data_IF_586558743934
#
_entry.id   IF_586558743934
#
_cell.length_a   1.000
_cell.length_b   1.000
_cell.length_c   1.000
_cell.angle_alpha   90.00
_cell.angle_beta   90.00
_cell.angle_gamma   90.00
#
_symmetry.space_group_name_H-M   'P 1'
#
loop_
_entity.id
_entity.type
_entity.pdbx_description
1 polymer ?
#
# COMPACT_ATOMS: atom_id res chain seq x y z
N UNK A 1 25.13 6.80 -25.68
CA UNK A 1 25.15 6.62 -23.96
C UNK A 1 24.11 5.92 -23.34
N UNK A 2 24.43 4.75 -23.01
CA UNK A 2 23.76 3.94 -22.21
C UNK A 2 23.35 4.53 -20.84
N UNK A 3 22.61 5.23 -20.08
CA UNK A 3 22.56 5.51 -18.74
C UNK A 3 22.15 4.03 -18.13
N UNK A 4 23.04 3.66 -17.65
CA UNK A 4 22.39 2.31 -16.50
C UNK A 4 22.17 2.64 -15.44
N UNK A 5 21.62 3.83 -15.21
CA UNK A 5 20.90 3.85 -14.18
C UNK A 5 19.23 4.01 -14.23
N UNK A 6 18.56 2.74 -14.18
CA UNK A 6 17.25 2.50 -14.28
C UNK A 6 17.21 3.37 -12.45
N UNK A 7 16.62 4.71 -12.78
CA UNK A 7 16.19 4.80 -11.29
C UNK A 7 14.81 3.75 -10.62
N UNK A 8 15.78 3.03 -9.18
CA UNK A 8 14.34 2.72 -8.70
C UNK A 8 13.48 3.90 -8.35
N UNK A 9 11.91 3.04 -8.88
CA UNK A 9 10.86 4.03 -9.08
C UNK A 9 9.78 3.43 -8.74
N UNK A 10 8.94 3.76 -7.84
CA UNK A 10 7.55 3.00 -7.88
C UNK A 10 6.75 3.30 -9.18
N UNK A 11 5.89 2.07 -9.85
CA UNK A 11 5.33 2.08 -10.71
C UNK A 11 3.91 2.64 -10.11
N UNK A 12 3.42 4.24 -10.61
CA UNK A 12 2.52 4.76 -10.85
C UNK A 12 1.14 4.48 -10.63
N UNK A 13 0.95 3.90 -12.19
CA UNK A 13 -0.30 3.18 -12.65
C UNK A 13 -0.48 2.11 -11.79
N UNK A 14 0.56 1.14 -11.18
CA UNK A 14 0.11 -0.06 -10.27
C UNK A 14 -0.32 0.66 -8.69
N UNK A 15 0.02 2.05 -8.59
CA UNK A 15 -0.35 2.33 -7.51
C UNK A 15 -1.85 2.71 -7.45
N UNK A 16 -2.26 3.28 -8.46
CA UNK A 16 -3.21 3.77 -8.95
C UNK A 16 -4.74 2.85 -8.81
N UNK A 17 -3.98 1.64 -9.72
CA UNK A 17 -5.07 0.49 -10.13
C UNK A 17 -4.97 -0.29 -8.07
N UNK A 18 -4.32 0.08 -7.74
CA UNK A 18 -4.17 -0.43 -6.44
C UNK A 18 -4.76 0.11 -5.27
N UNK A 19 -5.12 1.16 -5.55
CA UNK A 19 -6.03 2.73 -4.95
C UNK A 19 -7.18 2.30 -4.96
N UNK A 20 -7.54 1.99 -6.67
CA UNK A 20 -9.27 1.73 -7.30
C UNK A 20 -9.42 0.38 -6.91
N UNK A 21 -8.99 -1.00 -6.70
CA UNK A 21 -9.16 -1.99 -6.22
C UNK A 21 -9.61 -1.88 -4.63
N UNK A 22 -8.64 -1.17 -3.65
CA UNK A 22 -8.54 -0.96 -2.28
C UNK A 22 -10.35 -0.38 -2.35
N UNK A 23 -10.03 0.46 -3.31
CA UNK A 23 -11.62 1.39 -3.17
C UNK A 23 -12.80 0.36 -3.15
N UNK A 24 -12.89 -0.55 -4.11
CA UNK A 24 -14.12 -1.26 -4.67
C UNK A 24 -13.98 -2.72 -3.81
N UNK A 25 -13.11 -2.83 -2.93
CA UNK A 25 -13.37 -3.71 -2.11
C UNK A 25 -12.55 -3.79 -0.55
N UNK A 26 -12.99 -2.19 -0.06
CA UNK A 26 -12.78 -1.57 1.28
C UNK A 26 -13.70 -2.55 1.97
N UNK A 27 -15.30 -2.84 1.79
CA UNK A 27 -16.25 -3.41 3.07
C UNK A 27 -15.76 -4.79 3.17
N UNK A 28 -15.05 -5.34 2.11
CA UNK A 28 -14.32 -6.75 1.84
C UNK A 28 -13.47 -6.62 2.85
N UNK A 29 -12.43 -5.86 2.91
CA UNK A 29 -11.19 -5.73 3.62
C UNK A 29 -11.75 -5.82 5.51
N UNK A 30 -12.69 -4.83 5.05
CA UNK A 30 -12.98 -4.13 6.16
C UNK A 30 -13.56 -5.51 7.57
N UNK A 31 -14.39 -6.36 6.58
CA UNK A 31 -15.66 -7.22 6.80
C UNK A 31 -13.70 -8.48 7.52
N UNK A 32 -12.94 -8.63 6.69
CA UNK A 32 -11.62 -9.53 6.44
C UNK A 32 -11.42 -9.40 8.36
N UNK A 33 -10.77 -8.18 8.11
CA UNK A 33 -10.32 -7.80 9.43
C UNK A 33 -11.17 -8.06 11.03
N UNK A 34 -12.47 -7.67 10.75
CA UNK A 34 -13.43 -8.01 11.67
C UNK A 34 -13.43 -9.08 12.19
N UNK A 35 -13.59 -10.11 11.26
CA UNK A 35 -13.52 -11.32 11.45
C UNK A 35 -12.58 -12.32 11.31
N UNK A 36 -11.19 -11.78 11.50
CA UNK A 36 -9.66 -11.92 11.71
C UNK A 36 -9.30 -13.20 10.59
N UNK A 37 -9.70 -12.81 9.75
CA UNK A 37 -9.28 -13.38 7.84
C UNK A 37 -8.34 -12.65 7.19
N UNK A 38 -7.09 -14.20 7.21
CA UNK A 38 -5.84 -13.22 6.74
C UNK A 38 -5.93 -13.17 5.29
N UNK A 39 -7.57 -13.83 4.47
CA UNK A 39 -7.58 -13.74 2.86
C UNK A 39 -6.86 -12.20 2.63
N UNK A 40 -7.38 -10.92 3.23
CA UNK A 40 -7.26 -9.70 2.59
C UNK A 40 -5.46 -9.55 2.66
N UNK A 41 -4.66 -9.82 3.67
CA UNK A 41 -3.47 -9.91 3.31
C UNK A 41 -2.68 -10.70 2.28
N UNK A 42 -3.25 -11.47 1.98
CA UNK A 42 -2.88 -12.43 0.46
C UNK A 42 -2.98 -10.91 -0.65
N UNK A 43 -4.57 -10.39 -1.03
CA UNK A 43 -4.63 -10.00 -1.63
C UNK A 43 -3.84 -8.58 -1.72
N UNK A 44 -3.56 -8.05 -0.87
CA UNK A 44 -2.78 -6.82 -0.57
C UNK A 44 -1.60 -6.84 -1.06
N UNK A 45 -1.17 -7.99 -0.69
CA UNK A 45 0.80 -8.29 -0.79
C UNK A 45 1.09 -8.64 -2.72
N UNK A 46 -0.21 -9.15 -3.13
CA UNK A 46 -0.35 -9.36 -4.29
C UNK A 46 -0.52 -8.31 -4.98
N UNK A 47 -1.09 -7.07 -4.65
CA UNK A 47 -1.02 -5.77 -5.41
C UNK A 47 -0.37 -4.87 -5.13
N UNK A 48 0.50 -5.12 -4.02
CA UNK A 48 1.53 -4.24 -3.64
C UNK A 48 2.78 -4.34 -3.91
N UNK A 49 3.04 -5.47 -4.58
CA UNK A 49 4.30 -6.19 -5.44
C UNK A 49 4.37 -5.50 -6.78
N UNK A 50 3.45 -5.34 -7.47
CA UNK A 50 3.54 -4.43 -8.61
C UNK A 50 4.42 -2.72 -8.98
N UNK A 51 3.74 -2.40 -7.78
CA UNK A 51 3.92 -0.94 -7.07
C UNK A 51 5.81 -0.38 -6.99
N UNK A 52 5.96 -1.85 -6.45
CA UNK A 52 7.63 -1.42 -6.30
C UNK A 52 8.33 -2.98 -6.92
N UNK A 53 8.53 -2.99 -8.12
CA UNK A 53 8.85 -3.21 -9.30
C UNK A 53 10.25 -3.56 -8.78
N UNK A 54 11.27 -2.69 -8.24
CA UNK A 54 12.69 -2.33 -8.13
C UNK A 54 12.58 -3.49 -6.86
N UNK A 55 11.87 -4.07 -5.86
CA UNK A 55 12.02 -4.32 -4.43
C UNK A 55 12.22 -5.57 -4.42
N UNK A 56 12.96 -6.55 -4.41
CA UNK A 56 12.89 -8.10 -4.15
C UNK A 56 12.83 -8.66 -3.09
N UNK A 57 12.78 -7.47 -1.94
CA UNK A 57 12.34 -8.03 -0.69
C UNK A 57 10.81 -8.25 0.08
N UNK A 58 10.80 -8.94 0.74
CA UNK A 58 9.24 -9.09 1.38
C UNK A 58 8.91 -7.35 1.74
N UNK A 59 7.64 -6.87 1.11
CA UNK A 59 6.87 -5.53 1.85
C UNK A 59 6.12 -5.50 2.60
N UNK A 60 6.21 -5.40 3.80
CA UNK A 60 5.33 -5.55 4.98
C UNK A 60 4.43 -4.39 4.79
N UNK A 61 3.39 -4.50 5.90
CA UNK A 61 1.71 -3.47 5.86
C UNK A 61 1.03 -4.63 7.26
N UNK A 62 0.60 -2.99 7.48
CA UNK A 62 -0.36 -4.02 8.67
C UNK A 62 -1.92 -3.11 8.37
N UNK A 63 -3.18 -4.01 8.29
CA UNK A 63 -4.48 -3.10 8.69
C UNK A 63 -4.71 -3.27 9.61
N UNK A 64 -5.41 -2.14 10.45
CA UNK A 64 -6.18 -2.14 11.27
C UNK A 64 -7.73 -1.29 10.93
N UNK A 65 -8.82 -1.94 11.71
CA UNK A 65 -10.12 -1.03 11.25
C UNK A 65 -10.74 -1.22 12.84
N UNK A 66 -10.75 0.25 13.33
CA UNK A 66 -11.45 0.05 14.33
C UNK A 66 -12.63 1.72 14.41
N UNK A 67 -13.78 1.53 15.35
CA UNK A 67 -14.52 2.96 15.66
C UNK A 67 -14.34 3.57 14.16
N UNK A 68 -14.45 2.78 12.74
CA UNK A 68 -15.04 3.58 11.87
C UNK A 68 -14.00 4.21 10.91
N UNK A 69 -12.55 4.14 11.43
CA UNK A 69 -11.31 4.12 11.10
C UNK A 69 -10.55 3.00 11.34
N UNK A 70 -9.88 3.30 9.67
CA UNK A 70 -8.78 2.29 9.36
C UNK A 70 -7.43 2.72 9.37
N UNK A 71 -6.86 1.83 9.53
CA UNK A 71 -5.40 2.48 9.14
C UNK A 71 -4.65 1.48 8.50
N UNK A 72 -3.94 1.66 7.84
CA UNK A 72 -2.90 1.38 6.57
C UNK A 72 -1.39 1.36 6.89
N UNK A 73 -0.57 1.05 7.79
CA UNK A 73 0.72 0.77 8.23
C UNK A 73 1.54 0.24 7.08
N UNK A 74 2.20 0.80 6.68
CA UNK A 74 3.29 -0.03 5.45
C UNK A 74 4.38 0.45 6.13
N UNK A 75 5.56 -0.73 5.86
CA UNK A 75 6.54 -0.57 6.75
C UNK A 75 8.10 -0.08 5.77
N UNK A 76 9.03 0.74 5.92
CA UNK A 76 9.78 0.80 4.86
C UNK A 76 11.17 0.30 5.37
N UNK A 77 11.48 -0.38 6.60
CA UNK A 77 12.68 -0.50 7.26
C UNK A 77 13.55 0.63 7.12
N UNK A 78 13.69 2.05 7.07
CA UNK A 78 14.89 2.53 7.27
C UNK A 78 15.07 2.81 5.38
N UNK A 79 14.60 1.87 4.47
CA UNK A 79 15.05 1.98 2.51
C UNK A 79 14.25 3.31 2.47
N UNK A 80 15.27 4.29 2.03
CA UNK A 80 15.01 5.81 1.71
C UNK A 80 14.11 5.80 0.00
N UNK A 81 14.39 4.39 -0.85
CA UNK A 81 13.25 4.64 -1.89
C UNK A 81 11.97 4.37 -1.70
N UNK A 82 11.93 3.23 -0.48
CA UNK A 82 10.48 3.06 0.31
C UNK A 82 10.05 4.03 0.96
N UNK A 83 10.91 5.05 1.67
CA UNK A 83 10.20 5.99 2.40
C UNK A 83 9.57 6.71 1.33
N UNK A 84 10.54 7.40 -0.25
CA UNK A 84 9.99 8.02 -0.80
C UNK A 84 8.61 8.09 -1.66
N UNK A 85 9.11 6.41 -2.38
CA UNK A 85 7.95 5.89 -2.48
C UNK A 85 6.53 5.99 -2.15
N UNK A 86 6.85 5.22 -0.60
CA UNK A 86 5.77 5.25 0.05
C UNK A 86 4.84 6.25 0.76
N UNK A 87 5.50 7.38 0.95
CA UNK A 87 4.81 8.76 0.78
C UNK A 87 3.96 9.00 -0.85
N UNK A 88 4.75 8.45 -1.88
CA UNK A 88 3.70 8.90 -2.92
C UNK A 88 2.75 8.07 -3.39
N UNK A 89 2.80 6.73 -2.46
CA UNK A 89 1.61 5.92 -2.48
C UNK A 89 0.50 6.24 -1.70
N UNK A 90 0.93 6.98 -0.32
CA UNK A 90 0.21 7.47 0.56
C UNK A 90 -0.94 9.02 -0.01
N UNK A 91 -0.54 9.65 -0.32
CA UNK A 91 -0.42 10.66 -1.55
C UNK A 91 -1.39 10.18 -2.90
N UNK A 92 -1.03 9.17 -3.56
CA UNK A 92 -1.94 8.59 -4.51
C UNK A 92 -3.46 8.32 -3.76
N UNK A 93 -3.53 8.04 -2.23
CA UNK A 93 -5.17 7.70 -1.82
C UNK A 93 -6.10 8.57 -2.53
N UNK A 94 -7.39 7.62 -2.66
CA UNK A 94 -7.65 8.76 -3.33
C UNK A 94 -8.77 9.14 -1.95
N UNK A 95 -9.42 10.29 -2.28
CA UNK A 95 -10.46 11.36 -0.98
C UNK A 95 -11.35 10.37 -0.43
N UNK A 96 -12.23 9.85 -0.90
CA UNK A 96 -13.13 8.46 -0.64
C UNK A 96 -12.18 7.96 0.63
N UNK A 97 -11.39 6.99 0.19
CA UNK A 97 -10.90 6.45 0.99
C UNK A 97 -10.11 7.08 2.51
N UNK A 98 -9.42 8.15 2.01
CA UNK A 98 -9.08 8.98 2.71
C UNK A 98 -9.68 9.63 3.80
N UNK A 99 -11.40 9.67 4.00
CA UNK A 99 -12.16 10.00 5.26
C UNK A 99 -12.17 8.47 6.00
N UNK A 100 -12.36 7.61 5.35
CA UNK A 100 -12.01 6.31 6.53
C UNK A 100 -10.93 5.35 6.96
N UNK A 101 -9.97 5.79 6.04
CA UNK A 101 -8.72 5.24 6.29
C UNK A 101 -7.22 6.35 6.41
N UNK A 102 -6.08 5.77 7.16
CA UNK A 102 -5.26 6.77 7.13
C UNK A 102 -3.95 5.99 6.76
N UNK A 103 -3.25 6.57 6.15
CA UNK A 103 -2.06 6.03 5.55
C UNK A 103 -0.88 6.03 6.04
N UNK A 104 -0.41 5.28 6.70
CA UNK A 104 0.72 5.54 8.09
C UNK A 104 2.09 5.00 7.31
N UNK A 105 3.04 5.52 7.15
CA UNK A 105 4.36 5.09 6.57
C UNK A 105 4.92 5.19 8.23
N UNK A 106 5.47 3.68 8.45
CA UNK A 106 6.62 3.13 9.32
C UNK A 106 7.42 2.44 9.31
N UNK A 107 8.48 3.00 10.44
CA UNK A 107 10.19 2.11 10.10
C UNK A 107 10.37 0.93 10.38
#
# INVERSE_FOLDING_TARGET
MLSLFTKKAMNEDAAKSFWMWFTEKEEWIISCINNHDAAFVWAIDEKLKPIFPYFKGELEFQLGYNNEVGEFFFFHFGKKELIRDGETLGKLMPVEIAKRWQFILDK
#
